data_IF_285053547813
#
_entry.id   IF_285053547813
#
_cell.length_a   1.000
_cell.length_b   1.000
_cell.length_c   1.000
_cell.angle_alpha   90.00
_cell.angle_beta   90.00
_cell.angle_gamma   90.00
#
_symmetry.space_group_name_H-M   'P 1'
#
loop_
_entity.id
_entity.type
_entity.pdbx_description
1 polymer ?
#
# COMPACT_ATOMS: atom_id res chain seq x y z
N UNK A 1 8.63 6.29 18.55
CA UNK A 1 7.12 6.27 18.19
C UNK A 1 6.13 5.02 19.00
N UNK A 2 5.79 4.67 19.42
CA UNK A 2 4.96 3.21 19.83
C UNK A 2 3.84 3.10 19.11
N UNK A 3 4.08 1.87 18.22
CA UNK A 3 3.31 0.74 17.69
C UNK A 3 1.82 0.19 18.47
N UNK A 4 1.59 0.07 19.19
CA UNK A 4 0.69 0.31 19.96
C UNK A 4 -0.66 1.00 20.94
N UNK A 5 0.11 1.84 20.18
CA UNK A 5 -0.69 3.36 21.38
C UNK A 5 -1.95 4.00 20.20
N UNK A 6 -1.96 3.34 19.33
CA UNK A 6 -2.88 3.98 18.18
C UNK A 6 -2.44 5.49 17.37
N UNK A 7 -3.10 6.63 17.39
CA UNK A 7 -3.02 7.81 17.02
C UNK A 7 -1.74 8.67 18.46
N UNK A 8 -1.66 8.04 19.60
CA UNK A 8 -1.13 8.91 20.38
C UNK A 8 0.38 8.13 20.67
N UNK A 9 1.07 7.82 19.35
CA UNK A 9 2.81 7.43 18.69
C UNK A 9 3.43 7.80 19.36
N UNK A 10 3.48 8.65 20.49
CA UNK A 10 4.38 9.19 20.96
C UNK A 10 4.26 8.74 22.94
N UNK A 11 2.99 8.47 23.25
CA UNK A 11 2.80 7.58 24.07
C UNK A 11 2.64 6.62 24.61
N UNK A 12 3.50 6.15 25.54
CA UNK A 12 4.16 4.77 26.08
C UNK A 12 2.19 4.07 26.42
N UNK A 13 2.20 3.11 25.49
CA UNK A 13 1.01 2.15 25.30
C UNK A 13 0.56 1.78 26.63
N UNK A 14 1.60 1.21 27.22
CA UNK A 14 1.27 -0.02 28.72
C UNK A 14 2.49 0.63 29.48
N UNK A 15 1.39 0.78 31.17
CA UNK A 15 2.09 0.75 32.33
C UNK A 15 1.90 -0.22 33.13
N UNK A 16 2.47 -0.24 34.15
CA UNK A 16 2.62 -1.46 34.78
C UNK A 16 1.80 -0.76 35.92
N UNK A 17 0.55 -1.60 36.45
CA UNK A 17 -0.01 -1.51 37.50
C UNK A 17 -0.48 -2.64 38.84
N UNK A 18 -0.31 -2.64 39.73
CA UNK A 18 -1.66 -3.61 40.16
C UNK A 18 -2.46 -3.40 41.00
N UNK A 19 -3.44 -4.60 40.80
CA UNK A 19 -5.21 -4.60 41.03
C UNK A 19 -5.15 -5.62 42.19
N UNK A 20 -5.71 -5.10 43.47
CA UNK A 20 -6.05 -6.65 44.11
C UNK A 20 -4.79 -7.59 44.48
N UNK A 21 -3.79 -7.46 44.58
CA UNK A 21 -2.50 -7.48 44.39
C UNK A 21 -1.74 -8.65 43.26
N UNK A 22 -2.16 -8.90 42.46
CA UNK A 22 -1.96 -9.13 40.96
C UNK A 22 -1.29 -7.84 40.20
N UNK A 23 0.01 -8.13 39.53
CA UNK A 23 0.29 -7.17 38.60
C UNK A 23 0.08 -7.12 37.39
N UNK A 24 -1.04 -6.24 36.43
CA UNK A 24 -0.87 -5.91 35.40
C UNK A 24 -0.54 -5.00 34.82
N UNK A 25 -1.59 -4.34 33.27
CA UNK A 25 -0.98 -3.21 32.77
C UNK A 25 -2.44 -2.34 32.25
N UNK A 26 -2.08 -0.55 32.81
CA UNK A 26 -3.07 -0.74 32.15
C UNK A 26 -2.93 0.37 31.09
N UNK A 27 -3.60 0.30 29.92
CA UNK A 27 -3.42 0.89 28.61
C UNK A 27 -3.81 2.56 28.35
N UNK A 28 -2.61 2.98 28.24
CA UNK A 28 -2.84 4.86 28.43
C UNK A 28 -2.34 5.25 26.30
N UNK A 29 -2.82 4.67 25.52
CA UNK A 29 -3.32 4.86 24.33
C UNK A 29 -4.52 4.69 23.67
N UNK A 30 -4.23 5.28 22.25
CA UNK A 30 -6.17 5.33 22.31
C UNK A 30 -6.71 4.21 21.10
N UNK A 31 -7.46 3.83 20.80
CA UNK A 31 -8.38 2.81 19.64
C UNK A 31 -8.11 2.92 18.42
N UNK A 32 -7.41 4.26 18.20
CA UNK A 32 -7.68 4.65 16.71
C UNK A 32 -6.47 3.92 15.57
N UNK A 33 -7.06 3.16 14.65
CA UNK A 33 -6.32 2.49 13.75
C UNK A 33 -5.58 3.53 12.79
N UNK A 34 -4.76 3.16 12.34
CA UNK A 34 -4.43 3.71 11.00
C UNK A 34 -4.73 3.56 9.86
N UNK A 35 -4.98 4.18 8.67
CA UNK A 35 -5.57 3.50 7.86
C UNK A 35 -4.68 4.34 6.18
N UNK A 36 -4.39 3.43 5.45
CA UNK A 36 -3.54 4.04 4.38
C UNK A 36 -4.56 3.78 2.71
N UNK A 37 -4.76 4.49 2.05
CA UNK A 37 -5.36 4.53 0.86
C UNK A 37 -4.62 3.53 0.03
N UNK A 38 -5.40 2.15 -0.25
CA UNK A 38 -4.70 1.33 -1.77
C UNK A 38 -6.17 1.16 -2.64
N UNK A 39 -6.64 2.24 -2.88
CA UNK A 39 -7.48 2.62 -4.42
C UNK A 39 -7.90 3.43 -4.13
N UNK A 40 -9.11 3.81 -5.26
CA UNK A 40 -9.93 4.35 -5.52
C UNK A 40 -11.25 4.61 -3.86
N UNK A 41 -11.07 5.19 -2.81
CA UNK A 41 -12.39 5.32 -2.10
C UNK A 41 -12.14 3.87 -1.51
N UNK A 42 -10.87 2.97 -1.70
CA UNK A 42 -10.68 1.71 -0.71
C UNK A 42 -9.72 1.87 0.18
N UNK A 43 -9.84 2.14 1.94
CA UNK A 43 -8.79 2.04 2.49
C UNK A 43 -8.57 0.99 3.48
N UNK A 44 -7.44 0.36 3.79
CA UNK A 44 -6.72 -0.20 4.30
C UNK A 44 -6.53 -0.06 6.07
N UNK A 45 -7.04 -0.75 6.95
CA UNK A 45 -6.84 -0.20 8.13
C UNK A 45 -5.45 -0.75 8.34
N UNK A 46 -4.12 -0.29 8.74
CA UNK A 46 -3.01 -0.77 9.21
C UNK A 46 -2.56 -0.37 10.39
N UNK A 47 -2.62 -1.74 11.25
CA UNK A 47 -1.86 -1.68 12.51
C UNK A 47 -3.19 -1.93 13.37
N UNK A 48 -3.16 -1.91 14.68
CA UNK A 48 -4.32 -2.29 15.85
C UNK A 48 -3.30 -1.56 17.38
N UNK A 49 -4.55 -1.44 17.67
CA UNK A 49 -4.44 -0.54 19.10
C UNK A 49 -4.27 -1.98 19.93
N UNK A 50 -3.22 -1.06 21.14
CA UNK A 50 -2.40 -1.97 22.16
C UNK A 50 -3.73 -3.00 23.47
N UNK A 51 -5.10 -2.08 22.88
CA UNK A 51 -6.08 -2.72 23.70
C UNK A 51 -7.24 -3.69 23.39
N UNK A 52 -6.83 -3.51 21.85
CA UNK A 52 -7.47 -5.09 20.96
C UNK A 52 -6.95 -5.92 21.23
N UNK A 53 -5.26 -5.88 20.80
CA UNK A 53 -4.20 -6.94 20.91
C UNK A 53 -4.26 -7.66 22.42
N UNK A 54 -3.58 -6.69 23.24
CA UNK A 54 -3.27 -7.20 24.79
C UNK A 54 -4.31 -7.12 25.83
N UNK A 55 -5.36 -5.87 25.60
CA UNK A 55 -6.24 -5.98 27.35
C UNK A 55 -7.43 -6.86 26.93
N UNK A 56 -7.68 -6.77 25.55
CA UNK A 56 -9.21 -7.64 25.24
C UNK A 56 -8.61 -9.35 25.24
N UNK A 57 -7.71 -10.10 24.55
CA UNK A 57 -6.91 -11.22 25.59
C UNK A 57 -7.18 -11.49 27.11
N UNK A 58 -6.69 -9.93 27.87
CA UNK A 58 -6.26 -10.37 29.56
C UNK A 58 -5.13 -11.14 29.52
N UNK A 59 -4.31 -10.67 28.69
CA UNK A 59 -2.53 -11.39 28.88
C UNK A 59 -2.04 -11.08 30.16
N UNK A 60 -2.88 -9.58 30.08
CA UNK A 60 -1.25 -9.42 31.39
C UNK A 60 -2.15 -9.47 32.58
N UNK A 61 -3.39 -9.68 32.58
CA UNK A 61 -4.10 -10.10 34.17
C UNK A 61 -3.59 -11.39 34.03
N UNK A 62 -3.78 -12.48 32.90
CA UNK A 62 -3.44 -13.67 33.18
C UNK A 62 -2.06 -13.84 34.13
N UNK A 63 -1.11 -13.56 33.22
CA UNK A 63 0.37 -13.34 33.32
C UNK A 63 0.31 -13.10 34.87
N UNK A 64 0.26 -11.74 35.15
CA UNK A 64 -0.40 -11.60 36.76
C UNK A 64 -0.90 -12.53 37.63
N UNK A 65 -1.59 -12.96 37.63
CA UNK A 65 -2.08 -13.71 38.07
C UNK A 65 -1.45 -15.60 38.21
N UNK A 66 -0.99 -15.54 37.41
CA UNK A 66 -0.28 -16.77 37.38
C UNK A 66 1.08 -16.54 37.89
N UNK A 67 1.82 -15.21 37.79
CA UNK A 67 2.85 -15.28 38.76
C UNK A 67 2.83 -15.51 40.59
N UNK A 68 1.55 -14.75 40.64
CA UNK A 68 1.05 -14.38 41.97
C UNK A 68 0.94 -15.94 42.81
N UNK A 69 0.31 -16.87 41.91
CA UNK A 69 0.04 -18.59 41.71
C UNK A 69 1.53 -19.11 42.15
N UNK A 70 2.35 -19.03 40.88
CA UNK A 70 3.56 -19.54 41.50
C UNK A 70 4.30 -18.83 42.59
N UNK A 71 3.87 -17.92 43.43
CA UNK A 71 4.44 -17.23 44.33
C UNK A 71 3.77 -17.58 45.27
N UNK A 72 2.56 -18.05 45.75
CA UNK A 72 1.55 -18.79 47.07
C UNK A 72 1.79 -20.20 46.56
N UNK A 73 2.56 -20.77 45.60
CA UNK A 73 2.01 -22.31 45.83
C UNK A 73 0.69 -22.81 45.36
N UNK A 74 -0.54 -22.44 44.60
CA UNK A 74 -1.89 -22.18 44.77
C UNK A 74 -1.62 -23.47 43.80
N UNK A 75 -1.84 -24.50 43.11
CA UNK A 75 -1.85 -26.01 42.28
C UNK A 75 -3.06 -25.06 42.04
N UNK A 76 -4.25 -24.85 42.10
CA UNK A 76 -5.60 -24.56 41.51
C UNK A 76 -5.45 -23.77 40.68
N UNK A 77 -5.52 -22.31 40.94
CA UNK A 77 -5.11 -21.32 40.20
C UNK A 77 -3.83 -21.44 38.98
N UNK A 78 -2.86 -21.93 39.33
CA UNK A 78 -1.83 -22.54 38.30
C UNK A 78 -2.32 -23.27 37.32
N UNK A 79 -3.49 -24.54 37.76
CA UNK A 79 -4.34 -25.13 36.70
C UNK A 79 -5.02 -24.05 35.78
N UNK A 80 -5.83 -23.62 36.14
CA UNK A 80 -7.12 -22.80 35.44
C UNK A 80 -6.59 -21.60 35.01
N UNK A 81 -5.39 -21.05 35.03
CA UNK A 81 -3.88 -20.54 34.12
C UNK A 81 -3.93 -20.59 32.87
N UNK A 82 -3.51 -22.06 32.76
CA UNK A 82 -3.05 -22.75 31.52
C UNK A 82 -4.14 -22.57 30.09
N UNK A 83 -5.50 -23.33 30.68
CA UNK A 83 -6.62 -22.76 29.55
C UNK A 83 -6.77 -21.42 29.42
N UNK A 84 -6.80 -20.05 30.24
CA UNK A 84 -6.81 -18.60 29.99
C UNK A 84 -5.63 -18.52 29.15
N UNK A 85 -3.87 -18.92 29.32
CA UNK A 85 -3.19 -18.30 28.86
C UNK A 85 -3.39 -19.11 26.58
N UNK A 86 -4.18 -20.21 26.88
CA UNK A 86 -4.62 -20.82 25.67
C UNK A 86 -5.40 -19.75 24.79
N UNK A 87 -6.35 -19.58 25.49
CA UNK A 87 -7.24 -18.59 24.72
C UNK A 87 -6.36 -17.14 24.40
N UNK A 88 -5.59 -16.65 25.55
CA UNK A 88 -5.09 -15.38 24.83
C UNK A 88 -3.96 -15.43 23.56
N UNK A 89 -3.44 -16.82 23.84
CA UNK A 89 -2.92 -17.25 22.47
C UNK A 89 -3.26 -17.45 21.10
N UNK A 90 -4.53 -17.90 21.04
CA UNK A 90 -5.13 -18.12 20.04
C UNK A 90 -5.54 -16.50 20.02
N UNK A 91 -6.12 -16.04 20.68
CA UNK A 91 -6.24 -14.01 20.20
C UNK A 91 -5.07 -13.44 19.74
N UNK A 92 -4.12 -13.55 20.14
CA UNK A 92 -2.92 -13.39 19.33
C UNK A 92 -2.59 -13.76 17.93
N UNK A 93 -2.90 -14.83 17.89
CA UNK A 93 -2.61 -15.83 17.18
C UNK A 93 -3.20 -15.86 15.85
N UNK A 94 -4.96 -14.74 15.93
CA UNK A 94 -6.36 -14.47 15.04
C UNK A 94 -5.17 -13.30 14.86
N UNK A 95 -4.79 -12.26 15.89
CA UNK A 95 -4.68 -10.88 15.48
C UNK A 95 -3.19 -11.03 14.21
N UNK A 96 -2.36 -12.04 14.73
CA UNK A 96 -1.51 -12.17 13.38
C UNK A 96 -1.72 -12.39 12.09
N UNK A 97 -2.57 -13.22 11.96
CA UNK A 97 -3.52 -13.71 11.06
C UNK A 97 -4.23 -12.51 10.00
N UNK A 98 -4.66 -11.70 11.31
CA UNK A 98 -5.17 -10.61 10.20
C UNK A 98 -4.78 -10.02 9.71
N UNK A 99 -3.33 -9.33 10.06
CA UNK A 99 -2.14 -8.68 9.88
C UNK A 99 -1.47 -9.71 8.35
N UNK A 100 -1.43 -10.91 8.31
CA UNK A 100 -0.93 -11.30 7.34
C UNK A 100 -1.88 -11.53 6.44
N UNK A 101 -3.48 -11.58 6.77
CA UNK A 101 -3.96 -11.26 5.35
C UNK A 101 -3.88 -10.17 4.85
N UNK A 102 -4.03 -8.69 5.95
CA UNK A 102 -3.55 -7.67 4.92
C UNK A 102 -2.03 -7.34 4.59
N UNK A 103 -1.39 -7.93 5.02
CA UNK A 103 -0.38 -7.84 3.90
C UNK A 103 -0.40 -8.96 2.23
N UNK A 104 -0.97 -10.03 2.86
CA UNK A 104 -1.59 -10.21 1.16
C UNK A 104 -2.31 -9.56 0.46
N UNK A 105 -3.01 -8.68 1.33
CA UNK A 105 -3.60 -7.83 0.43
C UNK A 105 -2.85 -6.67 -0.60
N UNK A 106 -1.88 -6.25 0.65
CA UNK A 106 -1.04 -4.95 -0.10
C UNK A 106 -0.32 -5.17 -1.38
N UNK A 107 0.46 -6.54 -1.20
CA UNK A 107 1.34 -7.47 -2.03
C UNK A 107 0.83 -7.61 -3.53
N UNK A 108 -0.94 -8.22 -3.54
CA UNK A 108 -1.55 -8.33 -4.27
C UNK A 108 -1.78 -6.83 -5.45
N UNK A 109 -2.44 -5.52 -4.43
CA UNK A 109 -2.55 -4.39 -4.94
C UNK A 109 -0.96 -3.88 -5.49
N UNK A 110 0.26 -4.29 -5.09
CA UNK A 110 0.85 -3.79 -5.39
C UNK A 110 1.98 -4.16 -7.01
N UNK A 111 1.11 -5.16 -6.97
CA UNK A 111 1.69 -6.46 -8.24
C UNK A 111 0.69 -5.59 -9.42
N UNK A 112 -0.64 -5.34 -8.98
CA UNK A 112 -1.38 -4.55 -10.06
C UNK A 112 -1.34 -3.82 -10.38
N UNK A 113 -0.78 -2.66 -9.64
CA UNK A 113 -0.39 -1.43 -9.86
C UNK A 113 0.62 -1.03 -10.71
N UNK A 114 1.64 -1.75 -10.19
CA UNK A 114 2.90 -2.23 -11.35
C UNK A 114 2.71 -2.68 -12.97
N UNK A 115 1.49 -3.82 -12.97
CA UNK A 115 0.78 -3.93 -13.88
C UNK A 115 0.06 -3.04 -14.85
N UNK A 116 -0.66 -2.30 -14.48
CA UNK A 116 -1.21 -0.80 -14.90
C UNK A 116 -0.21 0.31 -15.42
N UNK A 117 0.89 0.38 -14.35
CA UNK A 117 2.08 1.36 -14.86
C UNK A 117 2.62 0.85 -15.87
N UNK A 118 3.18 -0.32 -16.09
CA UNK A 118 3.64 -0.96 -17.55
C UNK A 118 2.55 -1.06 -18.66
N UNK A 119 1.10 -1.57 -18.16
CA UNK A 119 0.20 -1.34 -19.61
C UNK A 119 -0.12 0.09 -19.82
N UNK A 120 0.18 1.30 -19.17
CA UNK A 120 0.17 2.65 -19.42
C UNK A 120 0.91 3.42 -19.77
N UNK A 121 2.28 3.14 -19.43
CA UNK A 121 3.95 3.04 -20.15
C UNK A 121 3.55 3.14 -21.79
N UNK A 122 3.31 1.55 -21.89
CA UNK A 122 3.21 0.72 -23.01
C UNK A 122 2.41 1.80 -24.00
N UNK A 123 0.88 1.87 -23.35
CA UNK A 123 -0.02 2.86 -24.44
C UNK A 123 0.28 3.87 -24.47
N UNK A 124 1.39 5.12 -23.45
CA UNK A 124 1.61 6.18 -23.78
C UNK A 124 2.98 6.19 -25.36
N UNK A 125 3.51 4.93 -25.19
CA UNK A 125 4.17 5.01 -25.88
C UNK A 125 3.87 4.36 -27.17
N UNK A 126 3.27 3.76 -27.74
CA UNK A 126 2.15 3.51 -28.72
C UNK A 126 1.44 4.61 -29.32
N UNK A 127 0.94 5.46 -28.61
CA UNK A 127 0.37 6.87 -28.79
C UNK A 127 1.47 8.10 -28.94
N UNK A 128 2.23 7.97 -28.69
CA UNK A 128 3.43 8.99 -29.36
C UNK A 128 4.29 8.56 -30.41
N UNK A 129 4.61 6.89 -30.50
CA UNK A 129 5.07 6.61 -31.76
C UNK A 129 3.94 6.89 -32.82
N UNK A 130 3.02 6.99 -32.60
CA UNK A 130 1.95 7.29 -33.67
C UNK A 130 1.57 8.80 -34.07
N UNK A 131 1.95 9.31 -32.61
CA UNK A 131 2.22 11.30 -34.03
C UNK A 131 3.69 10.92 -34.19
N UNK A 132 4.53 10.70 -33.44
CA UNK A 132 5.71 10.91 -34.75
C UNK A 132 5.37 10.01 -36.36
N UNK A 133 5.12 8.47 -36.39
CA UNK A 133 4.67 8.07 -37.51
C UNK A 133 3.88 8.93 -38.41
N UNK A 134 2.82 9.69 -37.92
CA UNK A 134 2.36 10.66 -38.59
C UNK A 134 2.45 12.05 -38.93
N UNK A 135 3.18 12.77 -38.00
CA UNK A 135 4.39 13.61 -38.46
C UNK A 135 5.53 13.65 -39.54
N UNK A 136 5.82 12.35 -39.73
CA UNK A 136 6.74 11.52 -40.58
C UNK A 136 6.15 11.41 -41.77
N UNK A 137 4.92 10.88 -42.17
CA UNK A 137 3.80 10.85 -43.08
C UNK A 137 3.34 12.06 -44.06
N UNK A 138 3.22 12.95 -43.38
CA UNK A 138 2.78 14.60 -43.29
C UNK A 138 3.99 15.33 -43.87
N UNK A 139 5.11 14.76 -43.00
CA UNK A 139 6.42 16.04 -44.18
C UNK A 139 7.01 15.40 -45.24
N UNK A 140 6.76 14.06 -45.47
CA UNK A 140 7.39 13.20 -46.22
C UNK A 140 6.37 13.46 -47.68
N UNK A 141 4.57 13.54 -47.25
CA UNK A 141 3.96 14.38 -48.12
C UNK A 141 3.86 16.03 -48.46
N UNK A 142 4.51 16.69 -47.71
CA UNK A 142 5.19 17.95 -48.02
C UNK A 142 6.49 18.45 -48.94
N UNK A 143 7.03 17.47 -48.69
CA UNK A 143 8.81 16.95 -49.64
C UNK A 143 8.10 16.84 -50.88
N UNK A 144 6.99 15.71 -51.04
CA UNK A 144 6.96 15.50 -52.36
C UNK A 144 5.76 16.10 -52.81
N UNK A 145 5.23 17.16 -52.08
CA UNK A 145 4.54 18.51 -52.98
C UNK A 145 5.41 19.24 -53.49
N UNK A 146 6.49 19.82 -52.62
CA UNK A 146 7.29 20.68 -53.18
C UNK A 146 8.22 20.63 -54.32
N UNK A 147 8.81 19.02 -54.25
CA UNK A 147 9.14 18.35 -55.60
C UNK A 147 8.54 18.54 -56.86
N UNK A 148 7.41 17.91 -56.27
CA UNK A 148 6.60 17.90 -57.83
C UNK A 148 6.54 20.13 -58.12
N UNK A 149 5.98 20.97 -56.89
CA UNK A 149 6.06 21.63 -57.39
C UNK A 149 7.42 22.83 -58.47
N UNK A 150 8.77 22.52 -57.73
CA UNK A 150 9.83 22.41 -58.41
C UNK A 150 9.76 21.98 -59.81
N UNK A 151 9.54 20.65 -60.15
CA UNK A 151 9.49 19.98 -61.19
C UNK A 151 8.74 21.20 -62.09
N UNK A 152 7.94 20.98 -61.67
CA UNK A 152 6.58 21.87 -62.68
C UNK A 152 7.24 23.48 -62.87
N UNK A 153 8.01 23.64 -61.65
CA UNK A 153 8.32 25.67 -62.41
C UNK A 153 9.41 24.93 -63.50
N UNK A 154 10.70 24.22 -62.87
CA UNK A 154 12.09 24.08 -64.26
C UNK A 154 10.91 23.88 -65.02
N UNK A 155 9.81 22.80 -65.48
CA UNK A 155 8.99 22.31 -66.66
C UNK A 155 8.74 23.68 -67.42
N UNK A 156 8.39 24.26 -66.61
CA UNK A 156 7.34 25.66 -67.17
C UNK A 156 8.58 26.95 -67.62
N UNK A 157 9.62 26.76 -66.86
CA UNK A 157 10.62 27.52 -67.10
C UNK A 157 11.28 26.89 -68.55
N UNK A 158 11.48 26.18 -68.89
CA UNK A 158 12.10 25.05 -69.92
C UNK A 158 10.71 25.46 -70.99
N UNK A 159 9.97 26.14 -70.97
CA UNK A 159 8.77 25.77 -71.90
C UNK A 159 8.46 27.40 -72.37
N UNK A 160 9.03 28.33 -71.29
CA UNK A 160 9.12 29.61 -71.51
C UNK A 160 9.99 30.23 -72.21
N UNK A 161 11.02 29.75 -72.29
CA UNK A 161 12.45 29.60 -73.17
C UNK A 161 12.35 29.39 -74.54
N UNK A 162 11.85 27.97 -74.69
CA UNK A 162 11.35 27.69 -75.79
C UNK A 162 10.48 28.21 -76.75
N UNK A 163 9.77 29.13 -76.29
CA UNK A 163 8.66 30.47 -76.96
C UNK A 163 9.10 31.23 -77.10
N UNK A 164 10.44 31.55 -76.42
CA UNK A 164 11.02 33.13 -76.79
C UNK A 164 12.26 33.07 -77.89
N UNK A 165 11.99 32.07 -78.56
CA UNK A 165 12.96 31.94 -79.61
C UNK A 165 12.31 31.65 -80.70
N UNK A 166 10.98 31.82 -80.82
CA UNK A 166 10.44 31.85 -82.55
C UNK A 166 10.11 33.53 -82.95
#
# INVERSE_FOLDING_TARGET
RYLFSGYATQTRPFAKVSAGGIETARYDGDSQSFRIQIGNEEYLEIGKSGESVFLESGLFDILGTLKKALEENDGETIASQIDQLKEAEDHLSNEIADVGAKAARIEAKETILADLNLQLTERISQIEDGDYAAMIVELKGKELAYEAALASSARLSELSLLDYLR
#
